data_IF_008457893492
#
_entry.id   IF_008457893492
#
_cell.length_a   1.000
_cell.length_b   1.000
_cell.length_c   1.000
_cell.angle_alpha   90.00
_cell.angle_beta   90.00
_cell.angle_gamma   90.00
#
_symmetry.space_group_name_H-M   'P 1'
#
loop_
_entity.id
_entity.type
_entity.pdbx_description
1 polymer ?
#
# COMPACT_ATOMS: atom_id res chain seq x y z
N UNK A 1 -0.43 3.22 32.82
CA UNK A 1 -0.55 2.75 31.06
C UNK A 1 -0.17 4.08 30.90
N UNK A 2 0.71 4.07 29.77
CA UNK A 2 1.64 4.95 28.74
C UNK A 2 0.84 5.40 27.39
N UNK A 3 0.13 4.57 27.02
CA UNK A 3 -0.77 4.27 25.72
C UNK A 3 -2.08 5.24 25.48
N UNK A 4 -2.68 6.45 24.73
CA UNK A 4 -3.36 6.69 24.18
C UNK A 4 -4.38 6.03 23.73
N UNK A 5 -5.10 5.01 24.11
CA UNK A 5 -5.94 3.98 23.52
C UNK A 5 -7.17 3.73 24.53
N UNK A 6 -8.19 3.33 23.83
CA UNK A 6 -9.51 2.78 24.37
C UNK A 6 -9.25 0.75 24.78
N UNK A 7 -9.50 0.35 24.12
CA UNK A 7 -9.60 -1.32 23.42
C UNK A 7 -8.54 -1.84 22.94
N UNK A 8 -7.51 -2.07 22.96
CA UNK A 8 -6.44 -2.84 22.20
C UNK A 8 -6.63 -3.91 20.82
N UNK A 9 -7.94 -4.39 21.12
CA UNK A 9 -8.37 -4.67 19.67
C UNK A 9 -9.19 -3.62 18.55
N UNK A 10 -9.47 -2.67 19.38
CA UNK A 10 -9.89 -1.47 18.35
C UNK A 10 -9.36 -0.31 18.14
N UNK A 11 -8.03 -0.72 18.33
CA UNK A 11 -7.12 0.54 18.00
C UNK A 11 -6.51 0.76 17.02
N UNK A 12 -6.63 0.11 15.55
CA UNK A 12 -6.38 0.31 14.29
C UNK A 12 -7.89 0.74 14.04
N UNK A 13 -9.31 0.32 14.50
CA UNK A 13 -10.01 0.48 13.81
C UNK A 13 -10.28 2.01 13.92
N UNK A 14 -10.33 2.70 15.34
CA UNK A 14 -10.43 3.81 15.96
C UNK A 14 -9.47 5.12 15.06
N UNK A 15 -8.56 4.47 15.08
CA UNK A 15 -7.25 4.98 14.08
C UNK A 15 -7.52 5.52 12.60
N UNK A 16 -8.31 4.33 12.36
CA UNK A 16 -8.74 4.60 10.86
C UNK A 16 -9.95 6.05 10.65
N UNK A 17 -11.27 5.23 11.48
CA UNK A 17 -12.05 6.38 12.02
C UNK A 17 -11.55 8.14 12.02
N UNK A 18 -10.39 7.90 13.02
CA UNK A 18 -10.21 9.29 13.12
C UNK A 18 -9.44 10.01 11.79
N UNK A 19 -8.63 9.08 10.68
CA UNK A 19 -8.42 9.65 9.68
C UNK A 19 -8.73 9.98 9.05
N UNK A 20 -10.36 8.99 8.87
CA UNK A 20 -11.09 9.43 7.84
C UNK A 20 -11.79 10.70 8.15
N UNK A 21 -12.25 10.99 8.76
CA UNK A 21 -12.79 12.64 9.54
C UNK A 21 -12.02 13.59 9.39
N UNK A 22 -10.64 13.43 9.64
CA UNK A 22 -9.64 14.55 9.74
C UNK A 22 -9.53 14.47 8.35
N UNK A 23 -9.66 13.73 7.42
CA UNK A 23 -9.09 14.00 5.81
C UNK A 23 -10.40 13.57 4.87
N UNK A 24 -11.66 13.90 5.10
CA UNK A 24 -12.59 13.20 4.54
C UNK A 24 -12.58 14.01 3.17
N UNK A 25 -11.80 15.34 2.76
CA UNK A 25 -12.24 15.96 1.65
C UNK A 25 -11.12 15.16 0.39
N UNK A 26 -10.02 14.59 0.78
CA UNK A 26 -9.13 14.13 0.05
C UNK A 26 -8.99 11.52 -0.12
N UNK A 27 -9.49 11.68 1.16
CA UNK A 27 -9.46 10.43 1.96
C UNK A 27 -10.72 9.12 2.00
N UNK A 28 -10.96 7.93 1.91
CA UNK A 28 -11.88 7.56 2.12
C UNK A 28 -11.38 6.22 2.52
N UNK A 29 -12.28 5.17 3.73
CA UNK A 29 -11.60 4.09 4.33
C UNK A 29 -12.72 2.91 4.04
N UNK A 30 -12.51 1.65 3.65
CA UNK A 30 -12.83 0.97 3.74
C UNK A 30 -13.16 0.10 5.21
N UNK A 31 -13.79 -0.11 5.90
CA UNK A 31 -13.91 -0.56 7.28
C UNK A 31 -13.79 -1.81 7.45
N UNK A 32 -14.39 -2.77 6.53
CA UNK A 32 -14.42 -4.07 6.48
C UNK A 32 -13.15 -4.76 5.94
N UNK A 33 -12.61 -3.99 4.96
CA UNK A 33 -11.29 -4.33 4.61
C UNK A 33 -9.69 -3.74 5.25
N UNK A 34 -10.12 -2.76 6.05
CA UNK A 34 -9.22 -2.43 6.28
C UNK A 34 -8.13 -1.47 5.07
N UNK A 35 -8.50 -0.73 4.52
CA UNK A 35 -7.80 -0.22 3.65
C UNK A 35 -7.96 1.00 3.42
N UNK A 36 -7.26 1.96 2.72
CA UNK A 36 -6.92 3.33 3.11
C UNK A 36 -7.36 4.26 1.13
N UNK A 37 -8.00 4.59 0.83
CA UNK A 37 -7.52 5.09 -0.54
C UNK A 37 -8.24 6.49 -0.79
N UNK A 38 -7.43 6.97 -1.89
CA UNK A 38 -8.08 8.63 -2.14
C UNK A 38 -10.05 8.23 -2.92
N UNK A 39 -10.31 9.56 -2.29
CA UNK A 39 -11.58 10.13 -2.50
C UNK A 39 -11.87 10.49 -3.83
N UNK A 40 -10.57 10.39 -4.67
CA UNK A 40 -11.25 10.26 -6.48
C UNK A 40 -10.30 9.13 -7.12
N UNK A 41 -10.32 7.92 -6.70
CA UNK A 41 -9.84 6.68 -6.65
C UNK A 41 -11.00 6.17 -7.68
N UNK A 42 -11.63 4.93 -8.46
CA UNK A 42 -10.06 4.76 -9.55
C UNK A 42 -10.31 6.30 -10.12
N UNK A 43 -8.15 6.35 -10.63
CA UNK A 43 -8.08 7.47 -11.60
C UNK A 43 -7.96 6.56 -13.06
N UNK A 44 -8.92 6.35 -13.65
CA UNK A 44 -8.65 6.03 -15.32
C UNK A 44 -7.61 6.73 -16.26
N UNK A 45 -7.02 5.54 -16.59
CA UNK A 45 -5.91 5.62 -17.09
C UNK A 45 -4.44 5.81 -16.64
N UNK A 46 -4.37 5.67 -15.27
CA UNK A 46 -3.72 5.92 -14.76
C UNK A 46 -3.06 4.87 -14.11
N UNK A 47 -1.68 4.31 -14.06
CA UNK A 47 -1.12 3.10 -13.24
C UNK A 47 -1.63 3.28 -11.60
N UNK A 48 -2.36 2.55 -11.02
CA UNK A 48 -2.57 2.84 -9.46
C UNK A 48 -1.17 2.34 -8.95
N UNK A 49 -1.03 3.13 -7.59
CA UNK A 49 0.11 2.86 -6.98
C UNK A 49 -0.70 1.86 -5.70
N UNK A 50 -0.61 0.64 -5.64
CA UNK A 50 -0.80 -0.02 -3.87
C UNK A 50 0.29 -0.10 -2.65
N UNK A 51 0.18 -0.20 -1.60
CA UNK A 51 0.99 -0.65 -0.54
C UNK A 51 0.20 -1.10 1.03
N UNK A 52 1.26 -1.13 1.68
CA UNK A 52 0.89 -1.62 2.91
C UNK A 52 1.20 -2.01 3.88
N UNK A 53 1.08 -2.12 5.56
CA UNK A 53 1.88 -2.52 6.19
C UNK A 53 0.70 -3.22 7.51
N UNK A 54 1.57 -4.02 8.59
CA UNK A 54 1.10 -3.89 9.58
C UNK A 54 0.70 -1.95 10.38
N UNK A 55 -0.11 -2.39 10.87
CA UNK A 55 -0.15 -0.91 12.12
C UNK A 55 1.16 -0.76 12.82
N UNK A 56 1.23 0.69 13.15
CA UNK A 56 2.28 0.78 13.99
C UNK A 56 3.49 1.19 13.59
N UNK A 57 3.54 1.62 11.92
CA UNK A 57 4.15 2.59 11.74
C UNK A 57 3.98 4.01 10.62
N UNK A 58 2.80 4.27 11.57
CA UNK A 58 2.29 5.43 10.84
C UNK A 58 3.27 6.38 11.20
N UNK A 59 3.17 7.70 10.13
CA UNK A 59 2.37 7.33 9.11
C UNK A 59 2.63 6.80 8.02
N UNK A 60 3.34 5.80 7.75
CA UNK A 60 3.69 4.74 6.86
C UNK A 60 2.43 3.68 7.30
N UNK A 61 1.43 3.37 5.74
CA UNK A 61 1.42 3.63 4.75
C UNK A 61 0.44 5.03 4.44
N UNK A 62 -0.78 4.69 4.95
CA UNK A 62 -1.67 5.33 5.09
C UNK A 62 -1.74 6.85 4.92
N UNK A 63 -0.76 7.65 5.75
CA UNK A 63 -0.43 9.30 5.63
C UNK A 63 0.00 9.58 4.15
N UNK A 64 0.24 8.48 3.45
CA UNK A 64 1.30 9.07 1.98
C UNK A 64 0.11 8.31 0.77
N UNK A 65 -1.45 8.36 1.57
CA UNK A 65 -2.10 8.31 0.01
C UNK A 65 -2.50 9.89 -0.04
N UNK A 66 -2.74 9.62 -1.73
CA UNK A 66 -2.50 11.01 -2.17
C UNK A 66 -2.24 10.92 -3.38
N UNK A 67 -2.45 12.53 -4.18
CA UNK A 67 -2.32 12.48 -5.61
C UNK A 67 -0.24 12.35 -5.69
N UNK A 68 0.22 11.59 -6.42
CA UNK A 68 1.74 11.39 -7.04
C UNK A 68 2.06 10.83 -5.65
N UNK A 69 1.61 9.62 -4.72
CA UNK A 69 2.22 9.14 -4.11
C UNK A 69 1.44 7.57 -4.33
N UNK A 70 0.57 7.08 -3.09
CA UNK A 70 0.00 6.12 -3.23
C UNK A 70 -1.70 6.23 -3.42
N UNK A 71 -2.61 5.09 -4.08
CA UNK A 71 -4.01 5.40 -4.84
C UNK A 71 -4.56 4.74 -3.32
N UNK A 72 -3.94 3.52 -3.27
CA UNK A 72 -4.27 2.98 -1.91
C UNK A 72 -2.92 2.45 -1.04
N UNK A 73 -3.31 1.90 0.51
CA UNK A 73 -3.07 1.26 1.56
C UNK A 73 -3.66 0.73 2.28
N UNK A 74 -3.24 -0.95 2.49
CA UNK A 74 -3.62 -1.87 3.35
C UNK A 74 -3.37 -1.51 4.42
N UNK A 75 -4.12 -1.61 5.54
CA UNK A 75 -3.67 -1.93 7.19
C UNK A 75 -4.06 -3.39 7.83
N UNK A 76 -2.92 -4.16 8.12
CA UNK A 76 -2.99 -5.22 9.22
C UNK A 76 -3.27 -4.79 10.51
N UNK A 77 -3.33 -5.85 11.64
CA UNK A 77 -3.23 -5.24 12.96
C UNK A 77 -1.82 -5.22 13.16
N UNK A 78 -1.64 -4.50 14.53
CA UNK A 78 -0.38 -3.79 14.60
C UNK A 78 0.69 -4.94 14.37
N UNK A 79 1.85 -5.03 13.57
CA UNK A 79 2.56 -5.23 13.35
C UNK A 79 2.55 -6.77 12.61
N UNK A 80 1.32 -6.71 12.15
CA UNK A 80 0.92 -7.56 11.14
C UNK A 80 0.50 -7.72 9.94
N UNK A 81 1.19 -8.38 9.17
CA UNK A 81 0.74 -7.50 7.38
C UNK A 81 -0.65 -8.03 7.33
N UNK A 82 -1.37 -6.94 5.90
CA UNK A 82 -2.58 -7.07 5.68
C UNK A 82 -2.80 -8.43 5.17
N UNK A 83 -4.21 -9.08 4.82
CA UNK A 83 -4.06 -9.97 4.45
C UNK A 83 -4.07 -10.25 2.33
N UNK A 84 -4.36 -11.12 2.05
CA UNK A 84 -4.25 -11.04 0.43
C UNK A 84 -5.62 -10.29 -0.11
N UNK A 85 -6.74 -10.58 0.71
CA UNK A 85 -8.02 -9.91 0.65
C UNK A 85 -8.10 -8.38 0.82
N UNK A 86 -7.49 -8.03 1.41
CA UNK A 86 -7.39 -6.73 1.60
C UNK A 86 -6.49 -6.05 0.57
N UNK A 87 -5.49 -7.24 0.36
CA UNK A 87 -5.04 -6.28 -1.17
C UNK A 87 -5.45 -6.15 -2.47
N UNK A 88 -6.59 -7.54 -2.65
CA UNK A 88 -7.08 -7.32 -3.19
C UNK A 88 -8.36 -6.82 -3.49
N UNK A 89 -9.37 -6.59 -2.47
CA UNK A 89 -10.34 -5.35 -2.18
C UNK A 89 -9.68 -3.93 -2.67
N UNK A 90 -8.97 -3.28 -2.15
CA UNK A 90 -7.63 -2.49 -2.40
C UNK A 90 -7.48 -2.19 -3.98
N UNK A 91 -6.66 -3.30 -4.66
CA UNK A 91 -6.63 -3.01 -6.05
C UNK A 91 -7.99 -3.16 -6.85
N UNK A 92 -9.26 -3.75 -6.56
CA UNK A 92 -10.09 -3.39 -7.16
C UNK A 92 -10.68 -2.10 -7.17
N UNK A 93 -10.41 -1.19 -5.74
CA UNK A 93 -11.18 -0.18 -6.12
C UNK A 93 -10.77 0.71 -6.77
N UNK A 94 -9.37 0.37 -6.76
CA UNK A 94 -7.89 1.80 -7.49
C UNK A 94 -7.60 1.30 -8.77
N UNK A 95 -7.95 0.20 -9.32
CA UNK A 95 -7.66 -0.05 -10.68
C UNK A 95 -8.49 0.72 -11.60
N UNK A 96 -7.95 1.73 -12.32
CA UNK A 96 -8.65 2.49 -13.62
C UNK A 96 -8.17 2.18 -14.99
N UNK A 97 -8.13 1.09 -15.22
CA UNK A 97 -7.67 0.67 -17.12
C UNK A 97 -6.28 0.68 -17.64
N UNK A 98 -5.01 0.99 -16.25
CA UNK A 98 -3.82 0.80 -16.53
C UNK A 98 -3.04 -0.43 -15.59
N UNK A 99 -3.63 -0.84 -15.19
CA UNK A 99 -2.88 -2.30 -14.27
C UNK A 99 -2.33 -1.12 -12.55
N UNK A 100 -2.07 -2.31 -11.97
CA UNK A 100 -1.58 -1.39 -10.13
C UNK A 100 0.19 -2.31 -10.04
N UNK A 101 0.64 -1.05 -9.62
CA UNK A 101 2.05 -1.30 -9.20
C UNK A 101 2.07 -1.84 -7.31
N UNK A 102 2.11 -2.67 -6.69
CA UNK A 102 2.23 -2.80 -5.45
C UNK A 102 3.90 -2.03 -5.18
N UNK A 103 4.35 -1.69 -4.29
CA UNK A 103 5.24 -1.23 -3.49
C UNK A 103 5.67 -2.40 -2.12
N UNK A 104 6.57 -3.77 -2.20
CA UNK A 104 6.11 -4.16 -1.07
C UNK A 104 7.74 -3.67 -0.18
N UNK A 105 7.15 -4.17 0.96
CA UNK A 105 8.53 -4.06 2.03
C UNK A 105 8.75 -5.53 2.02
N UNK A 106 10.08 -5.68 2.40
CA UNK A 106 10.81 -7.01 2.08
C UNK A 106 10.19 -7.73 3.85
N UNK A 107 9.55 -8.68 4.19
CA UNK A 107 8.88 -9.19 5.31
C UNK A 107 8.37 -10.50 4.66
N UNK A 108 8.35 -11.46 4.95
CA UNK A 108 7.82 -13.15 4.68
C UNK A 108 6.92 -13.00 4.44
N UNK A 109 5.69 -12.60 5.63
CA UNK A 109 3.96 -12.03 5.51
C UNK A 109 3.59 -11.23 4.70
N UNK A 110 4.74 -10.03 4.26
CA UNK A 110 3.96 -8.95 3.38
C UNK A 110 4.09 -9.15 1.90
N UNK A 111 5.55 -10.02 1.56
CA UNK A 111 5.42 -10.64 0.40
C UNK A 111 4.63 -11.72 0.34
N UNK A 112 4.70 -12.77 0.95
CA UNK A 112 3.61 -14.03 0.32
C UNK A 112 2.36 -13.69 0.38
N UNK A 113 1.45 -12.83 1.31
CA UNK A 113 -0.29 -12.26 0.80
C UNK A 113 0.07 -11.27 0.03
N UNK A 114 0.68 -10.63 -0.78
CA UNK A 114 0.98 -9.91 -1.83
C UNK A 114 1.09 -11.01 -3.41
N UNK A 115 1.84 -11.88 -3.02
CA UNK A 115 2.24 -12.41 -4.07
C UNK A 115 0.68 -13.30 -4.24
N UNK A 116 -0.28 -13.69 -3.80
CA UNK A 116 -1.44 -14.48 -3.27
C UNK A 116 -2.39 -13.30 -4.01
N UNK A 117 -2.40 -12.44 -3.22
CA UNK A 117 -3.23 -11.17 -3.69
C UNK A 117 -2.81 -11.04 -5.38
N UNK A 118 -2.25 -11.00 -5.96
CA UNK A 118 -1.58 -11.04 -7.90
C UNK A 118 -2.24 -11.79 -7.82
N UNK A 119 -1.98 -13.13 -7.76
CA UNK A 119 -2.92 -14.42 -8.88
C UNK A 119 -4.28 -14.14 -8.68
N UNK A 120 -4.33 -13.76 -7.34
CA UNK A 120 -6.38 -13.34 -7.52
C UNK A 120 -6.75 -12.59 -8.47
N UNK A 121 -5.63 -11.23 -8.69
CA UNK A 121 -6.21 -10.27 -9.22
C UNK A 121 -6.21 -10.64 -10.70
N UNK A 122 -4.79 -11.37 -11.14
CA UNK A 122 -5.18 -12.22 -12.54
C UNK A 122 -6.16 -12.63 -12.79
N UNK A 123 -6.80 -14.09 -11.83
CA UNK A 123 -8.38 -14.15 -12.17
C UNK A 123 -9.21 -13.18 -12.58
N UNK A 124 -9.04 -12.00 -12.21
CA UNK A 124 -9.95 -11.31 -12.49
C UNK A 124 -9.51 -10.09 -13.30
N UNK A 125 -8.62 -10.58 -14.35
CA UNK A 125 -8.20 -9.58 -15.63
C UNK A 125 -7.27 -8.40 -15.08
N UNK A 126 -7.36 -8.18 -14.37
CA UNK A 126 -6.29 -7.49 -13.89
C UNK A 126 -4.68 -7.47 -13.40
N UNK A 127 -4.09 -6.54 -14.59
CA UNK A 127 -2.41 -6.97 -14.42
C UNK A 127 -1.49 -5.70 -13.48
N UNK A 128 -0.77 -6.99 -12.45
CA UNK A 128 -1.02 -6.54 -11.31
C UNK A 128 1.07 -6.36 -11.37
N UNK A 129 2.18 -5.64 -11.15
CA UNK A 129 3.34 -5.68 -10.76
C UNK A 129 3.67 -5.17 -9.72
N UNK A 130 5.11 -5.79 -9.11
CA UNK A 130 5.77 -5.98 -7.91
C UNK A 130 6.78 -4.74 -7.93
N UNK A 131 7.37 -3.91 -7.00
CA UNK A 131 9.03 -3.68 -6.76
C UNK A 131 8.69 -4.00 -5.20
N UNK A 132 9.87 -4.78 -4.88
CA UNK A 132 10.73 -5.38 -3.80
C UNK A 132 11.58 -3.85 -2.78
N UNK A 133 11.14 -3.55 -1.53
CA UNK A 133 11.66 -3.02 -1.19
C UNK A 133 12.61 -3.46 0.01
N UNK A 134 14.02 -3.94 0.09
CA UNK A 134 15.03 -4.28 1.10
C UNK A 134 16.31 -3.30 1.03
N UNK A 135 16.08 -2.29 1.89
CA UNK A 135 16.78 -0.96 2.09
C UNK A 135 17.88 -1.11 3.38
N UNK A 136 17.23 -2.09 4.69
CA UNK A 136 17.95 -2.77 5.12
C UNK A 136 19.06 -2.99 5.70
N UNK A 137 20.35 -2.13 5.57
CA UNK A 137 21.69 -2.47 5.65
C UNK A 137 21.94 -3.03 6.60
N UNK A 138 21.30 -2.72 7.95
CA UNK A 138 22.15 -3.94 9.01
C UNK A 138 21.86 -5.43 8.52
N UNK A 139 21.38 -5.54 7.76
CA UNK A 139 21.52 -6.99 7.02
C UNK A 139 22.17 -7.31 5.85
N UNK A 140 23.31 -8.45 6.50
CA UNK A 140 24.76 -8.43 5.53
C UNK A 140 23.82 -9.79 4.59
N UNK A 141 23.27 -10.21 4.50
CA UNK A 141 22.70 -10.88 3.56
C UNK A 141 21.83 -10.48 2.60
N UNK A 142 21.83 -9.56 1.24
CA UNK A 142 21.20 -9.00 0.40
C UNK A 142 19.83 -9.55 0.16
N UNK A 143 19.47 -10.97 0.29
CA UNK A 143 18.03 -11.57 -0.02
C UNK A 143 17.04 -11.30 1.02
N UNK A 144 18.10 -11.67 2.41
CA UNK A 144 17.32 -11.37 3.58
C UNK A 144 17.16 -9.85 4.03
N UNK A 145 17.76 -9.17 3.51
CA UNK A 145 16.97 -7.44 4.13
C UNK A 145 16.08 -7.18 4.33
N UNK A 146 15.87 -6.41 5.22
CA UNK A 146 14.36 -5.77 5.36
C UNK A 146 14.10 -4.67 4.94
N UNK A 147 12.61 -4.38 4.37
CA UNK A 147 12.03 -2.89 3.63
C UNK A 147 12.07 -2.63 4.94
N UNK A 148 12.07 -1.18 4.58
CA UNK A 148 12.22 0.16 5.99
C UNK A 148 11.88 1.23 5.54
N UNK A 149 12.20 1.88 5.88
CA UNK A 149 12.05 3.73 5.88
C UNK A 149 12.17 3.80 4.20
N UNK A 150 13.06 3.44 3.28
CA UNK A 150 13.15 3.41 1.58
C UNK A 150 11.90 3.70 0.97
N UNK A 151 10.94 3.14 1.51
CA UNK A 151 9.74 2.02 0.78
C UNK A 151 8.87 3.92 0.61
N UNK A 152 8.97 4.86 1.04
CA UNK A 152 8.83 6.08 0.82
C UNK A 152 9.09 6.70 -0.19
N UNK A 153 10.22 6.54 -0.55
CA UNK A 153 10.79 7.55 -1.66
C UNK A 153 10.35 6.48 -2.90
N UNK A 154 10.25 5.18 -3.04
CA UNK A 154 9.64 4.09 -3.94
C UNK A 154 8.81 4.53 -3.83
N UNK A 155 7.33 4.46 -3.02
CA UNK A 155 6.21 5.09 -3.15
C UNK A 155 6.40 6.57 -3.80
N UNK A 156 6.89 7.08 -3.80
CA UNK A 156 6.91 8.69 -4.12
C UNK A 156 7.30 8.73 -5.42
N UNK A 157 8.43 8.40 -6.01
CA UNK A 157 8.65 7.89 -7.25
C UNK A 157 7.51 7.28 -8.02
N UNK A 158 6.93 6.25 -7.79
CA UNK A 158 6.26 4.83 -8.56
C UNK A 158 4.67 6.01 -8.91
N UNK A 159 4.63 6.57 -7.59
CA UNK A 159 3.18 7.57 -7.85
C UNK A 159 3.76 8.90 -8.66
N UNK A 160 4.37 9.95 -8.74
CA UNK A 160 4.78 10.81 -9.64
C UNK A 160 5.08 10.05 -11.37
N UNK A 161 5.43 9.10 -11.28
CA UNK A 161 5.53 8.64 -12.31
C UNK A 161 4.81 7.96 -12.91
N UNK A 162 3.35 7.45 -12.39
CA UNK A 162 2.21 6.89 -12.43
C UNK A 162 1.34 8.23 -13.04
N UNK A 163 1.56 9.71 -12.31
CA UNK A 163 0.66 10.63 -12.58
C UNK A 163 1.54 11.30 -13.56
N UNK A 164 2.39 10.92 -14.47
CA UNK A 164 2.71 11.67 -15.31
C UNK A 164 2.13 10.87 -16.92
N UNK A 165 1.15 9.74 -16.04
CA UNK A 165 0.75 8.94 -17.38
C UNK A 165 1.84 7.53 -17.97
N UNK A 166 2.92 7.26 -17.38
CA UNK A 166 3.45 6.12 -17.47
C UNK A 166 3.13 4.83 -17.15
N UNK A 167 3.49 4.21 -18.60
CA UNK A 167 2.97 2.36 -18.42
C UNK A 167 3.10 1.84 -17.29
N UNK A 168 2.72 0.96 -17.05
CA UNK A 168 3.24 -0.05 -15.78
C UNK A 168 4.39 -0.26 -15.81
N UNK A 169 5.08 -0.66 -16.88
CA UNK A 169 6.32 -1.02 -17.01
C UNK A 169 7.30 -0.20 -16.64
N UNK A 170 6.79 1.03 -17.55
CA UNK A 170 7.63 2.31 -16.81
C UNK A 170 7.77 2.61 -15.70
N UNK A 171 6.54 2.82 -14.80
CA UNK A 171 6.32 3.07 -13.42
C UNK A 171 7.52 1.98 -12.92
N UNK A 172 7.32 0.62 -12.65
CA UNK A 172 8.03 -0.67 -12.37
C UNK A 172 9.79 -0.26 -12.46
N UNK A 173 9.89 0.25 -13.45
CA UNK A 173 11.54 -0.18 -13.99
C UNK A 173 11.93 1.33 -13.07
N UNK A 174 11.30 2.77 -13.30
CA UNK A 174 11.99 3.61 -12.47
C UNK A 174 11.77 3.29 -10.65
N UNK A 175 10.58 2.85 -10.00
CA UNK A 175 11.03 2.23 -9.14
C UNK A 175 11.69 1.21 -8.38
N UNK A 176 12.10 0.44 -9.15
CA UNK A 176 13.25 -0.15 -9.29
C UNK A 176 14.77 0.04 -8.91
N UNK A 177 15.22 1.39 -9.59
CA UNK A 177 16.37 1.66 -10.09
C UNK A 177 16.73 2.72 -8.78
#
# INVERSE_FOLDING_TARGET
MQKLINLPIDTVTESLQGLELAHEKILRVSHKSRFVYRADAPVHGKVAIVSGSGSGHEPLNVGYVGRGMLDAACLGDVFTSPTPMQYLAATEMVEGGAGVLYVVKNHTGGVLNMEIAMEMAAEREIMVKTVLVNDDVAVDDAANRRGLGAAIFVEKIAGAAAERGYTLNQVQAVAKR
#
